data_IF_304167056358
#
_entry.id   IF_304167056358
#
_cell.length_a   1.000
_cell.length_b   1.000
_cell.length_c   1.000
_cell.angle_alpha   90.00
_cell.angle_beta   90.00
_cell.angle_gamma   90.00
#
_symmetry.space_group_name_H-M   'P 1'
#
loop_
_entity.id
_entity.type
_entity.pdbx_description
1 polymer ?
#
# COMPACT_ATOMS: atom_id res chain seq x y z
N UNK A 1 1.86 26.58 8.55
CA UNK A 1 1.16 26.96 9.88
C UNK A 1 0.81 25.51 10.17
N UNK A 2 0.76 24.72 11.22
CA UNK A 2 0.39 23.40 11.95
C UNK A 2 -1.12 23.82 12.23
N UNK A 3 -1.93 22.87 11.01
CA UNK A 3 -3.27 22.94 11.32
C UNK A 3 -4.15 22.81 12.50
N UNK A 4 -4.57 23.38 13.43
CA UNK A 4 -4.82 22.53 14.25
C UNK A 4 -5.86 21.82 14.60
N UNK A 5 -5.92 20.54 15.03
CA UNK A 5 -7.11 19.12 14.66
C UNK A 5 -8.68 19.62 15.03
N UNK A 6 -8.30 20.64 15.93
CA UNK A 6 -10.08 21.20 16.53
C UNK A 6 -10.58 21.98 15.24
N UNK A 7 -9.84 22.95 14.78
CA UNK A 7 -10.40 23.74 13.93
C UNK A 7 -10.31 23.41 12.18
N UNK A 8 -9.68 22.31 12.04
CA UNK A 8 -10.23 21.34 10.66
C UNK A 8 -11.29 20.65 11.11
N UNK A 9 -11.26 19.62 12.20
CA UNK A 9 -13.01 19.39 12.99
C UNK A 9 -14.43 20.09 12.86
N UNK A 10 -13.99 20.96 12.84
CA UNK A 10 -15.06 22.33 12.79
C UNK A 10 -15.70 22.69 11.41
N UNK A 11 -14.26 22.60 10.29
CA UNK A 11 -14.65 22.52 9.29
C UNK A 11 -15.72 22.13 8.76
N UNK A 12 -16.14 20.59 9.20
CA UNK A 12 -16.92 19.63 8.94
C UNK A 12 -18.46 19.77 8.66
N UNK A 13 -19.81 19.84 7.22
CA UNK A 13 -20.61 20.69 7.65
C UNK A 13 -21.53 19.52 8.07
N UNK A 14 -20.67 18.09 9.00
CA UNK A 14 -22.01 16.76 9.56
C UNK A 14 -23.59 16.60 8.34
N UNK A 15 -22.85 16.22 6.86
CA UNK A 15 -23.54 15.74 6.27
C UNK A 15 -24.58 15.04 6.65
N UNK A 16 -25.77 14.63 5.69
CA UNK A 16 -27.05 13.78 6.13
C UNK A 16 -26.73 12.84 5.70
N UNK A 17 -25.87 13.15 4.12
CA UNK A 17 -25.62 11.96 2.75
C UNK A 17 -23.74 12.29 2.85
N UNK A 18 -23.46 11.34 3.89
CA UNK A 18 -21.60 11.81 3.99
C UNK A 18 -21.40 11.18 2.46
N UNK A 19 -20.86 12.02 1.86
CA UNK A 19 -19.90 11.43 0.57
C UNK A 19 -18.80 10.81 1.20
N UNK A 20 -17.92 11.42 2.09
CA UNK A 20 -16.94 10.89 2.68
C UNK A 20 -16.67 9.63 3.19
N UNK A 21 -17.72 8.92 3.35
CA UNK A 21 -18.04 7.82 4.17
C UNK A 21 -18.15 7.07 2.63
N UNK A 22 -19.10 7.44 1.94
CA UNK A 22 -19.32 6.83 -0.01
C UNK A 22 -17.66 6.53 -0.04
N UNK A 23 -17.06 7.57 -0.24
CA UNK A 23 -15.74 8.00 -1.02
C UNK A 23 -14.64 6.62 -0.08
N UNK A 24 -14.64 6.58 1.20
CA UNK A 24 -14.26 5.37 2.06
C UNK A 24 -13.95 3.83 1.29
N UNK A 25 -13.25 3.07 1.34
CA UNK A 25 -13.52 1.57 0.61
C UNK A 25 -13.93 1.00 1.98
N UNK A 26 -13.71 0.90 3.44
CA UNK A 26 -14.26 0.12 4.17
C UNK A 26 -15.47 0.80 5.12
N UNK A 27 -16.08 2.05 4.45
CA UNK A 27 -17.34 2.99 4.97
C UNK A 27 -17.17 3.66 6.45
N UNK A 28 -16.00 4.06 6.82
CA UNK A 28 -15.82 4.83 8.17
C UNK A 28 -16.56 5.82 8.41
N UNK A 29 -17.24 5.99 8.91
CA UNK A 29 -18.31 7.07 9.67
C UNK A 29 -17.64 8.25 10.37
N UNK A 30 -16.97 8.72 9.19
CA UNK A 30 -16.39 10.31 9.30
C UNK A 30 -16.99 11.11 9.96
N UNK A 31 -18.33 11.40 9.61
CA UNK A 31 -19.26 12.13 10.44
C UNK A 31 -19.09 12.66 11.78
N UNK A 32 -19.88 11.09 12.28
CA UNK A 32 -19.13 10.68 13.67
C UNK A 32 -18.07 10.99 14.09
N UNK A 33 -17.23 9.49 14.03
CA UNK A 33 -16.08 10.63 14.61
C UNK A 33 -15.65 11.99 14.82
N UNK A 34 -15.97 12.93 13.95
CA UNK A 34 -15.72 13.98 13.98
C UNK A 34 -16.57 15.01 15.01
N UNK A 35 -17.89 14.19 15.31
CA UNK A 35 -18.53 14.88 16.11
C UNK A 35 -18.22 14.44 17.41
N UNK A 36 -18.05 13.25 17.32
CA UNK A 36 -17.23 12.53 19.25
C UNK A 36 -15.89 13.35 19.18
N UNK A 37 -15.28 13.12 18.42
CA UNK A 37 -13.79 14.43 18.64
C UNK A 37 -14.48 15.71 19.68
N UNK A 38 -15.59 16.93 18.02
CA UNK A 38 -16.01 18.25 18.77
C UNK A 38 -16.18 18.04 20.17
N UNK A 39 -17.28 17.13 20.64
CA UNK A 39 -17.68 16.89 21.99
C UNK A 39 -16.07 15.88 23.27
N UNK A 40 -15.49 16.31 22.42
CA UNK A 40 -14.70 15.88 23.68
C UNK A 40 -14.61 14.48 23.96
N UNK A 41 -15.11 13.64 23.19
CA UNK A 41 -14.97 12.40 23.26
C UNK A 41 -14.11 11.75 22.73
N UNK A 42 -13.23 11.38 22.99
CA UNK A 42 -12.10 10.89 22.22
C UNK A 42 -11.66 9.80 22.44
N UNK A 43 -12.01 8.82 23.43
CA UNK A 43 -12.24 7.47 23.82
C UNK A 43 -12.82 6.94 23.04
N UNK A 44 -14.42 7.16 22.72
CA UNK A 44 -15.16 7.02 21.92
C UNK A 44 -15.41 7.24 20.49
N UNK A 45 -14.73 8.29 19.82
CA UNK A 45 -14.05 8.34 18.53
C UNK A 45 -12.72 7.44 18.18
N UNK A 46 -11.76 7.58 19.33
CA UNK A 46 -10.81 6.24 18.89
C UNK A 46 -11.37 5.11 18.55
N UNK A 47 -12.16 4.38 19.58
CA UNK A 47 -12.68 3.12 19.60
C UNK A 47 -13.62 2.60 18.50
N UNK A 48 -14.42 4.04 17.69
CA UNK A 48 -15.21 3.46 16.38
C UNK A 48 -14.63 3.53 15.75
N UNK A 49 -13.30 4.18 15.24
CA UNK A 49 -11.94 3.80 14.37
C UNK A 49 -11.52 2.65 14.24
N UNK A 50 -11.06 2.32 15.21
CA UNK A 50 -10.27 0.88 15.60
C UNK A 50 -11.55 -0.46 15.72
N UNK A 51 -12.47 -0.32 15.83
CA UNK A 51 -13.72 -0.98 15.75
C UNK A 51 -14.05 -1.21 13.88
N UNK A 52 -13.69 -0.19 13.57
CA UNK A 52 -13.97 -0.44 11.65
C UNK A 52 -12.93 -0.80 11.41
N UNK A 53 -11.54 -0.03 11.30
CA UNK A 53 -10.12 -0.68 11.23
C UNK A 53 -9.00 -0.66 11.90
N UNK A 54 -8.12 -1.74 12.23
CA UNK A 54 -7.22 -2.10 13.30
C UNK A 54 -6.05 -0.91 13.25
N UNK A 55 -6.14 -0.71 11.94
CA UNK A 55 -5.08 -0.42 11.18
C UNK A 55 -5.47 0.96 10.77
N UNK A 56 -6.23 1.57 11.80
CA UNK A 56 -6.34 3.08 11.08
C UNK A 56 -5.28 3.97 11.28
N UNK A 57 -4.28 3.68 12.12
CA UNK A 57 -3.29 4.81 12.12
C UNK A 57 -2.52 4.73 10.51
N UNK A 58 -2.22 3.56 10.36
CA UNK A 58 -1.71 3.14 8.94
C UNK A 58 -2.42 4.29 8.17
N UNK A 59 -3.66 3.67 7.57
CA UNK A 59 -4.53 4.99 7.04
C UNK A 59 -4.78 5.95 6.94
N UNK A 60 -4.66 6.70 8.07
CA UNK A 60 -3.94 8.19 8.42
C UNK A 60 -2.53 8.69 7.91
N UNK A 61 -1.74 7.82 7.69
CA UNK A 61 -0.50 7.98 7.10
C UNK A 61 -0.52 7.73 5.47
N UNK A 62 -0.80 6.85 4.81
CA UNK A 62 -0.57 6.49 3.54
C UNK A 62 -1.91 6.28 3.21
N UNK A 63 -2.90 6.52 3.36
CA UNK A 63 -4.19 6.06 2.31
C UNK A 63 -4.19 7.05 1.33
N UNK A 64 -4.67 7.02 0.31
CA UNK A 64 -4.94 7.95 -0.60
C UNK A 64 -6.17 8.17 -1.01
N UNK A 65 -6.24 9.70 0.53
CA UNK A 65 -6.97 10.34 0.75
C UNK A 65 -7.64 11.13 -0.78
N UNK A 66 -7.15 11.64 -1.47
CA UNK A 66 -7.57 12.34 -2.34
C UNK A 66 -8.12 11.83 -3.74
N UNK A 67 -8.41 10.55 -3.34
CA UNK A 67 -9.08 9.94 -4.46
C UNK A 67 -10.38 8.96 -3.21
N UNK A 68 -10.51 9.06 -2.06
CA UNK A 68 -11.28 8.62 -0.95
C UNK A 68 -11.94 9.34 -0.23
N UNK A 69 -11.88 9.48 0.97
CA UNK A 69 -12.55 10.40 1.61
C UNK A 69 -12.35 11.88 1.60
N UNK A 70 -11.29 12.51 1.30
CA UNK A 70 -11.74 13.72 0.99
C UNK A 70 -11.63 14.30 -0.35
N UNK A 71 -11.57 13.44 -1.20
CA UNK A 71 -11.76 13.94 -2.68
C UNK A 71 -12.97 13.93 -3.00
N UNK A 72 -13.97 12.61 -2.17
CA UNK A 72 -15.75 12.90 -2.19
C UNK A 72 -16.04 13.80 -1.13
N UNK A 73 -15.30 14.48 0.03
CA UNK A 73 -16.10 15.83 0.28
C UNK A 73 -16.48 16.50 -0.14
N UNK A 74 -17.67 16.96 0.18
CA UNK A 74 -18.66 18.01 0.10
C UNK A 74 -17.62 19.47 -0.32
N UNK A 75 -17.19 19.73 0.70
CA UNK A 75 -16.23 20.77 0.05
C UNK A 75 -15.60 20.94 -0.52
N UNK A 76 -14.93 19.60 -1.10
CA UNK A 76 -14.49 19.99 -2.72
C UNK A 76 -14.94 20.00 -3.64
N UNK A 77 -16.29 19.93 -3.62
CA UNK A 77 -16.74 20.50 -4.75
C UNK A 77 -17.45 21.74 -4.80
N UNK A 78 -17.03 22.53 -3.87
CA UNK A 78 -16.94 24.14 -3.63
C UNK A 78 -16.18 24.89 -4.43
N UNK A 79 -16.63 26.23 -4.90
CA UNK A 79 -14.97 27.23 -5.35
C UNK A 79 -13.79 26.74 -4.47
N UNK A 80 -13.33 26.52 -3.44
CA UNK A 80 -12.20 26.61 -3.14
C UNK A 80 -11.78 25.47 -2.95
N UNK A 81 -12.29 24.74 -3.63
CA UNK A 81 -11.92 22.84 -3.57
C UNK A 81 -10.88 22.48 -2.88
N UNK A 82 -11.72 22.90 -0.73
CA UNK A 82 -10.93 22.68 0.36
C UNK A 82 -11.47 21.69 0.73
N UNK A 83 -11.48 20.34 0.88
CA UNK A 83 -11.55 19.79 1.36
C UNK A 83 -11.56 19.21 3.21
N UNK A 84 -12.41 18.98 4.28
CA UNK A 84 -11.93 18.48 5.51
C UNK A 84 -10.54 17.44 5.35
N UNK A 85 -9.58 17.87 5.66
CA UNK A 85 -8.58 17.16 5.80
C UNK A 85 -8.63 15.54 6.83
N UNK A 86 -9.46 14.96 6.49
CA UNK A 86 -9.85 13.95 7.30
C UNK A 86 -8.66 12.76 8.41
N UNK A 87 -7.64 12.96 7.27
CA UNK A 87 -6.08 12.39 7.29
C UNK A 87 -5.39 12.72 9.05
N UNK A 88 -5.61 14.04 8.51
CA UNK A 88 -5.07 14.80 9.83
C UNK A 88 -6.00 14.80 11.13
N UNK A 89 -7.40 14.70 11.18
CA UNK A 89 -8.25 14.09 12.43
C UNK A 89 -7.58 12.86 12.67
N UNK A 90 -7.78 11.54 11.55
CA UNK A 90 -7.73 10.26 12.06
C UNK A 90 -6.06 9.58 12.74
N UNK A 91 -5.23 10.59 12.26
CA UNK A 91 -3.43 10.78 12.95
C UNK A 91 -3.78 10.87 14.14
N UNK A 92 -4.66 11.97 14.78
CA UNK A 92 -4.38 12.89 16.15
C UNK A 92 -5.28 11.39 16.61
N UNK A 93 -6.68 11.17 16.55
CA UNK A 93 -7.57 10.45 17.34
C UNK A 93 -6.73 9.04 17.40
N UNK A 94 -6.23 8.30 16.72
CA UNK A 94 -5.22 7.41 16.31
C UNK A 94 -4.18 6.86 17.50
N UNK A 95 -3.73 7.98 16.97
CA UNK A 95 -2.13 8.01 17.48
C UNK A 95 -2.64 8.13 19.29
N UNK A 96 -3.41 9.24 19.43
CA UNK A 96 -3.78 9.45 21.04
C UNK A 96 -4.16 8.26 21.74
N UNK A 97 -5.24 7.53 20.67
CA UNK A 97 -5.87 6.42 21.22
C UNK A 97 -5.63 4.95 21.20
N UNK A 98 -4.32 4.61 20.66
CA UNK A 98 -3.72 3.60 20.25
C UNK A 98 -3.41 2.65 21.80
N UNK A 99 -2.68 3.61 22.79
CA UNK A 99 -2.12 2.95 24.12
C UNK A 99 -3.52 2.63 24.99
N UNK A 100 -4.67 2.99 24.58
CA UNK A 100 -5.29 2.70 25.42
C UNK A 100 -6.52 1.31 24.72
N UNK A 101 -6.35 1.53 23.02
CA UNK A 101 -7.07 -0.13 22.95
C UNK A 101 -6.42 -1.17 23.16
N UNK A 102 -5.82 -1.16 23.91
CA UNK A 102 -5.71 -2.78 25.19
C UNK A 102 -6.75 -3.00 26.20
N UNK A 103 -7.70 -3.33 25.13
CA UNK A 103 -8.44 -4.43 26.34
C UNK A 103 -8.25 -5.53 25.94
N UNK A 104 -7.96 -6.42 27.02
CA UNK A 104 -7.79 -7.57 27.24
C UNK A 104 -7.90 -8.82 26.33
N UNK A 105 -7.88 -9.60 25.78
CA UNK A 105 -8.10 -10.98 24.84
C UNK A 105 -9.39 -11.28 25.52
N UNK A 106 -10.17 -11.72 24.31
CA UNK A 106 -11.55 -12.01 24.31
C UNK A 106 -11.55 -13.27 25.52
N UNK A 107 -12.33 -13.79 26.33
CA UNK A 107 -12.82 -15.29 26.36
C UNK A 107 -12.22 -16.50 25.41
N UNK A 108 -11.15 -17.44 25.67
CA UNK A 108 -11.47 -18.49 24.29
C UNK A 108 -12.38 -19.09 24.20
N UNK A 109 -12.85 -18.91 22.48
CA UNK A 109 -13.98 -19.77 22.58
C UNK A 109 -13.84 -21.44 22.45
N UNK A 110 -12.25 -21.98 22.10
CA UNK A 110 -11.69 -22.82 22.26
C UNK A 110 -11.26 -23.26 20.12
N UNK A 111 -11.60 -22.33 19.27
CA UNK A 111 -11.40 -22.69 18.36
C UNK A 111 -10.50 -22.35 17.36
N UNK A 112 -9.61 -22.59 17.00
CA UNK A 112 -8.26 -22.09 16.23
C UNK A 112 -8.45 -22.03 14.84
N UNK A 113 -8.18 -20.55 14.08
CA UNK A 113 -8.07 -20.36 13.24
C UNK A 113 -6.70 -19.76 12.81
N UNK A 114 -6.29 -20.08 11.22
CA UNK A 114 -4.71 -20.01 10.75
C UNK A 114 -4.91 -18.91 9.61
N UNK A 115 -3.91 -17.86 9.96
CA UNK A 115 -4.10 -16.79 8.78
C UNK A 115 -2.50 -16.16 7.95
N UNK A 116 -2.93 -17.18 6.67
CA UNK A 116 -1.88 -16.93 5.71
C UNK A 116 -1.32 -15.18 5.34
N UNK A 117 -0.06 -14.52 5.68
CA UNK A 117 0.33 -13.52 5.40
C UNK A 117 -0.31 -12.79 6.81
N UNK A 118 0.88 -11.85 6.88
CA UNK A 118 0.91 -10.73 7.51
C UNK A 118 0.72 -9.33 7.09
N UNK A 119 0.16 -9.17 6.17
CA UNK A 119 -0.30 -7.83 5.28
C UNK A 119 -1.49 -7.29 6.08
N UNK A 120 -1.87 -6.20 5.29
CA UNK A 120 -3.07 -5.33 6.24
C UNK A 120 -4.31 -6.10 6.40
N UNK A 121 -4.73 -7.22 5.27
CA UNK A 121 -5.61 -8.27 5.17
C UNK A 121 -5.95 -9.28 6.74
N UNK A 122 -4.59 -9.77 6.59
CA UNK A 122 -4.56 -10.83 7.76
C UNK A 122 -4.17 -10.09 8.77
N UNK A 123 -3.33 -9.24 9.01
CA UNK A 123 -3.53 -8.28 10.43
C UNK A 123 -4.90 -8.17 11.10
N UNK A 124 -5.67 -7.85 9.87
CA UNK A 124 -6.75 -7.29 10.54
C UNK A 124 -7.78 -8.18 10.80
N UNK A 125 -8.02 -9.43 9.90
CA UNK A 125 -8.97 -10.75 10.17
C UNK A 125 -8.18 -11.50 11.17
N UNK A 126 -6.96 -11.27 12.21
CA UNK A 126 -6.16 -11.52 13.21
C UNK A 126 -6.77 -10.82 14.35
N UNK A 127 -6.70 -9.56 14.07
CA UNK A 127 -7.64 -8.89 15.74
C UNK A 127 -8.96 -8.76 15.50
N UNK A 128 -9.42 -8.96 14.65
CA UNK A 128 -10.90 -8.97 14.48
C UNK A 128 -11.50 -10.51 15.22
N UNK A 129 -11.11 -11.66 14.56
CA UNK A 129 -11.24 -12.59 15.31
C UNK A 129 -10.70 -13.27 16.68
N UNK A 130 -9.82 -12.61 16.97
CA UNK A 130 -9.32 -12.37 18.41
C UNK A 130 -10.34 -11.82 19.15
N UNK A 131 -10.99 -10.70 18.70
CA UNK A 131 -11.45 -10.21 19.74
C UNK A 131 -12.94 -11.03 19.82
N UNK A 132 -12.98 -11.60 19.37
CA UNK A 132 -13.82 -13.46 19.25
C UNK A 132 -13.85 -14.74 20.05
N UNK A 133 -12.75 -14.37 20.77
CA UNK A 133 -11.92 -15.28 21.28
C UNK A 133 -11.29 -16.46 20.47
N UNK A 134 -11.10 -16.23 19.28
CA UNK A 134 -10.66 -17.50 18.60
C UNK A 134 -8.86 -17.66 19.09
N UNK A 135 -8.13 -18.46 18.98
CA UNK A 135 -6.86 -18.71 18.80
C UNK A 135 -6.28 -18.58 17.68
N UNK A 136 -5.48 -17.35 17.42
CA UNK A 136 -4.75 -16.98 16.16
C UNK A 136 -3.42 -17.48 16.59
N UNK A 137 -2.96 -17.67 14.99
CA UNK A 137 -2.18 -17.87 14.14
C UNK A 137 -1.74 -17.60 13.25
N UNK A 138 -0.85 -16.27 13.07
CA UNK A 138 -0.24 -15.66 11.41
C UNK A 138 0.77 -16.49 11.34
N UNK A 139 0.76 -17.11 9.56
CA UNK A 139 1.92 -17.19 9.05
C UNK A 139 2.58 -16.30 8.15
N UNK A 140 3.77 -15.85 8.00
CA UNK A 140 4.11 -15.06 6.59
C UNK A 140 5.37 -15.74 6.34
N UNK A 141 6.06 -15.81 5.40
CA UNK A 141 6.85 -15.91 4.06
C UNK A 141 8.35 -14.79 4.96
N UNK A 142 7.73 -13.81 5.66
CA UNK A 142 8.77 -12.48 5.61
C UNK A 142 9.12 -12.81 7.39
N UNK A 143 10.16 -12.50 7.03
CA UNK A 143 10.53 -11.69 9.04
C UNK A 143 10.09 -11.14 10.09
N UNK A 144 8.89 -10.32 9.56
CA UNK A 144 8.29 -9.27 10.31
C UNK A 144 6.83 -8.91 9.86
N UNK A 145 6.07 -8.67 10.42
CA UNK A 145 4.38 -8.44 10.00
C UNK A 145 4.43 -7.05 9.23
N UNK A 146 3.46 -6.58 8.52
CA UNK A 146 3.46 -5.45 7.77
C UNK A 146 2.74 -5.50 6.30
N UNK A 147 3.75 -6.76 5.44
CA UNK A 147 3.30 -6.70 4.20
C UNK A 147 3.95 -5.92 3.22
N UNK A 148 3.17 -5.62 2.36
CA UNK A 148 3.24 -4.02 1.32
C UNK A 148 3.37 -3.21 2.42
N UNK A 149 2.90 -3.18 3.61
CA UNK A 149 3.48 -1.61 4.69
C UNK A 149 5.17 -1.47 5.01
N UNK A 150 5.57 -2.77 4.92
CA UNK A 150 6.82 -2.53 5.58
C UNK A 150 7.67 -2.67 4.56
N UNK A 151 7.22 -3.49 3.59
CA UNK A 151 8.16 -4.30 2.19
C UNK A 151 7.82 -3.53 1.21
N UNK A 152 6.78 -2.07 1.22
CA UNK A 152 6.48 -2.03 -0.17
C UNK A 152 6.21 -0.15 -0.13
N UNK A 153 6.23 0.25 1.10
CA UNK A 153 5.94 1.63 1.45
C UNK A 153 7.37 1.94 1.71
N UNK A 154 7.92 2.95 1.44
CA UNK A 154 8.97 3.73 2.05
C UNK A 154 8.79 4.23 3.69
N UNK A 155 9.81 3.65 4.28
CA UNK A 155 10.13 4.05 6.08
C UNK A 155 9.70 5.89 5.84
N UNK A 156 9.91 6.17 4.89
CA UNK A 156 9.82 8.00 5.40
C UNK A 156 8.32 8.46 5.01
N UNK A 157 7.54 7.48 4.52
CA UNK A 157 6.07 7.29 4.51
C UNK A 157 5.34 6.54 5.22
N UNK A 158 5.59 5.71 5.61
CA UNK A 158 5.28 4.43 7.00
C UNK A 158 6.38 4.01 8.21
N UNK A 159 6.59 4.85 8.79
CA UNK A 159 7.73 4.90 10.15
C UNK A 159 7.56 3.08 10.51
N UNK A 160 8.47 2.24 10.43
CA UNK A 160 8.58 1.13 11.01
C UNK A 160 7.57 0.73 12.71
N UNK A 161 8.02 2.10 13.53
CA UNK A 161 7.70 1.71 14.58
C UNK A 161 6.25 1.76 14.45
N UNK A 162 5.49 2.45 13.61
CA UNK A 162 4.27 1.90 13.70
C UNK A 162 3.79 0.70 13.63
N UNK A 163 3.99 -0.19 12.99
CA UNK A 163 3.49 -1.33 12.79
C UNK A 163 4.24 -2.15 14.02
N UNK A 164 5.58 -1.90 14.40
CA UNK A 164 6.35 -3.10 15.40
C UNK A 164 5.07 -2.41 16.97
N UNK A 165 4.92 -0.94 17.04
CA UNK A 165 3.60 -0.55 17.69
C UNK A 165 2.74 -1.20 17.89
N UNK A 166 2.16 -1.39 16.67
CA UNK A 166 1.05 -2.51 15.99
C UNK A 166 1.20 -3.95 17.07
N UNK A 167 2.76 -4.50 16.82
CA UNK A 167 2.49 -5.51 16.97
C UNK A 167 2.36 -5.92 18.27
N UNK A 168 3.15 -4.77 19.01
CA UNK A 168 3.05 -5.33 20.47
C UNK A 168 1.92 -5.06 21.00
N UNK A 169 1.03 -4.35 20.73
CA UNK A 169 -0.56 -4.05 21.33
C UNK A 169 -1.26 -4.69 20.87
N UNK A 170 -0.97 -5.18 19.52
CA UNK A 170 -2.08 -5.68 18.69
C UNK A 170 -2.57 -7.09 18.82
N UNK A 171 -1.13 -8.10 18.26
CA UNK A 171 -0.81 -8.77 18.55
C UNK A 171 -0.36 -9.37 19.72
N UNK A 172 1.01 -9.15 20.26
CA UNK A 172 1.76 -9.32 21.71
C UNK A 172 0.72 -9.72 22.90
N UNK A 173 0.59 -8.45 22.87
CA UNK A 173 -0.46 -8.49 24.07
C UNK A 173 -2.11 -9.35 24.00
N UNK A 174 -2.22 -9.40 22.79
CA UNK A 174 -3.89 -10.20 22.70
C UNK A 174 -3.62 -11.66 22.41
N UNK A 175 -1.95 -12.42 22.70
CA UNK A 175 -1.81 -13.60 22.60
C UNK A 175 -1.97 -14.04 20.73
N UNK A 176 -1.74 -13.21 19.92
CA UNK A 176 -2.15 -13.57 18.44
C UNK A 176 -0.73 -14.03 18.27
N UNK A 177 -0.48 -15.52 18.06
CA UNK A 177 0.83 -16.16 17.60
C UNK A 177 1.03 -15.63 16.60
N UNK A 178 2.28 -15.04 16.08
CA UNK A 178 2.78 -15.03 14.59
C UNK A 178 4.34 -15.58 14.17
N UNK A 179 4.06 -16.07 13.07
CA UNK A 179 5.50 -17.28 13.05
C UNK A 179 6.16 -16.85 11.50
N UNK A 180 7.15 -16.44 11.63
CA UNK A 180 7.82 -15.86 10.59
C UNK A 180 8.32 -16.76 9.74
N UNK A 181 8.98 -16.22 8.84
CA UNK A 181 9.53 -17.10 7.90
C UNK A 181 9.28 -18.43 6.97
N UNK A 182 7.94 -18.98 7.22
CA UNK A 182 6.87 -19.87 6.85
C UNK A 182 5.67 -19.36 5.56
N UNK A 183 6.61 -20.52 4.67
CA UNK A 183 5.77 -20.26 3.65
C UNK A 183 4.76 -21.77 3.28
N UNK A 184 3.50 -20.74 3.61
CA UNK A 184 2.00 -21.77 3.25
C UNK A 184 2.30 -22.23 2.12
N UNK A 185 1.93 -23.66 1.50
CA UNK A 185 2.02 -24.59 0.04
C UNK A 185 3.19 -24.59 -0.49
N UNK A 186 4.52 -24.36 0.42
CA UNK A 186 5.77 -24.73 -0.15
C UNK A 186 6.23 -25.65 1.43
N UNK A 187 6.62 -25.46 2.20
CA UNK A 187 6.85 -25.78 3.65
C UNK A 187 5.73 -26.13 4.36
N UNK A 188 4.98 -25.85 4.20
CA UNK A 188 3.50 -26.21 5.05
C UNK A 188 2.40 -25.99 4.48
N UNK A 189 1.62 -27.15 4.08
CA UNK A 189 0.44 -27.03 3.43
C UNK A 189 -0.63 -26.70 4.12
N UNK A 190 -2.36 -25.97 3.26
CA UNK A 190 -3.30 -25.88 4.04
C UNK A 190 -3.84 -26.90 4.67
N UNK A 191 -3.54 -28.19 4.16
CA UNK A 191 -3.88 -29.73 4.75
C UNK A 191 -3.39 -29.32 5.60
N UNK A 192 -2.19 -29.07 6.03
CA UNK A 192 -1.08 -29.76 7.59
C UNK A 192 -1.87 -28.68 8.24
N UNK A 193 -2.59 -27.75 8.04
CA UNK A 193 -2.97 -26.64 8.91
C UNK A 193 -4.46 -27.00 9.18
N UNK A 194 -4.85 -27.97 8.86
CA UNK A 194 -6.63 -28.36 9.16
C UNK A 194 -6.29 -29.50 9.91
N UNK A 195 -5.05 -30.46 9.36
CA UNK A 195 -4.69 -31.89 10.93
C UNK A 195 -4.26 -31.05 11.96
N UNK A 196 -3.78 -29.85 11.87
CA UNK A 196 -3.22 -29.44 13.33
C UNK A 196 -4.19 -28.85 13.50
N UNK A 197 -4.81 -29.15 13.62
CA UNK A 197 -6.56 -28.65 14.71
C UNK A 197 -6.77 -27.18 14.26
N UNK A 198 -6.33 -26.44 13.38
CA UNK A 198 -7.21 -25.24 12.79
C UNK A 198 -8.59 -25.34 12.43
N UNK A 199 -9.52 -24.51 12.68
CA UNK A 199 -10.98 -25.14 11.94
C UNK A 199 -11.40 -24.07 11.02
N UNK A 200 -10.65 -22.65 10.88
CA UNK A 200 -10.61 -22.14 9.29
C UNK A 200 -9.09 -21.69 8.84
N UNK A 201 -8.85 -21.21 7.29
CA UNK A 201 -7.57 -21.03 7.17
C UNK A 201 -8.28 -19.48 6.47
N UNK A 202 -7.31 -18.00 6.48
CA UNK A 202 -7.70 -16.82 5.62
C UNK A 202 -6.48 -17.09 4.83
N UNK A 203 -6.70 -16.44 3.58
CA UNK A 203 -5.66 -16.37 2.61
C UNK A 203 -5.31 -14.85 2.48
N UNK A 204 -4.65 -14.46 2.96
CA UNK A 204 -4.02 -12.89 3.01
C UNK A 204 -2.59 -12.57 2.13
N UNK A 205 -1.99 -13.46 1.13
CA UNK A 205 -0.43 -13.64 0.96
C UNK A 205 -0.59 -12.61 0.34
N UNK A 206 -1.38 -11.75 -0.72
CA UNK A 206 -1.12 -10.24 -1.44
C UNK A 206 -0.64 -10.35 -2.38
N UNK A 207 0.23 -9.67 -3.23
CA UNK A 207 0.19 -9.76 -5.07
C UNK A 207 2.18 -9.52 -5.12
N UNK A 208 2.99 -10.39 -4.59
CA UNK A 208 4.21 -10.21 -4.62
C UNK A 208 5.09 -10.65 -5.64
N UNK A 209 4.39 -11.07 -6.73
CA UNK A 209 5.12 -11.44 -8.11
C UNK A 209 4.55 -9.89 -9.25
N UNK A 210 6.36 -9.56 -9.21
CA UNK A 210 6.41 -8.60 -10.51
C UNK A 210 6.00 -8.83 -11.81
N UNK A 211 5.76 -7.84 -12.01
CA UNK A 211 5.03 -8.18 -13.57
C UNK A 211 6.15 -7.84 -14.88
N UNK A 212 6.32 -8.21 -15.69
CA UNK A 212 7.40 -8.38 -16.72
C UNK A 212 6.73 -7.44 -17.75
N UNK A 213 7.42 -7.15 -18.92
CA UNK A 213 7.18 -6.17 -19.96
C UNK A 213 6.96 -6.53 -20.96
N UNK A 214 8.22 -8.42 -20.97
CA UNK A 214 8.57 -9.07 -21.65
C UNK A 214 9.40 -8.74 -22.94
N UNK A 215 10.54 -7.59 -22.63
CA UNK A 215 11.12 -6.74 -23.53
C UNK A 215 12.47 -7.38 -23.40
N UNK A 216 13.21 -7.33 -24.71
CA UNK A 216 14.98 -7.58 -23.84
C UNK A 216 15.88 -7.20 -23.37
N UNK A 217 16.53 -8.01 -21.68
CA UNK A 217 17.22 -6.67 -21.20
C UNK A 217 16.66 -6.77 -19.84
N UNK A 218 15.50 -7.13 -19.78
CA UNK A 218 14.43 -7.14 -18.08
C UNK A 218 15.50 -8.10 -17.10
N UNK A 219 16.52 -8.63 -17.58
CA UNK A 219 17.31 -9.77 -16.64
C UNK A 219 18.22 -9.28 -16.80
N UNK A 220 19.00 -8.03 -17.03
CA UNK A 220 20.32 -7.81 -16.56
C UNK A 220 20.70 -7.17 -14.99
N UNK A 221 21.46 -7.23 -15.06
CA UNK A 221 22.43 -7.17 -12.94
C UNK A 221 22.06 -5.87 -13.34
N UNK A 222 21.75 -4.68 -14.10
CA UNK A 222 21.84 -3.04 -13.89
C UNK A 222 20.00 -3.27 -13.89
N UNK A 223 19.24 -3.77 -13.66
CA UNK A 223 17.52 -4.14 -13.94
C UNK A 223 17.18 -4.80 -12.54
N UNK A 224 16.42 -3.65 -11.65
CA UNK A 224 15.21 -3.91 -10.73
C UNK A 224 13.73 -4.01 -10.79
N UNK A 225 13.24 -5.17 -10.15
CA UNK A 225 12.07 -5.06 -9.98
C UNK A 225 11.47 -3.94 -8.87
N UNK A 226 10.35 -3.29 -9.02
CA UNK A 226 10.02 -2.14 -8.38
C UNK A 226 9.86 -2.62 -6.36
N UNK A 227 9.06 -4.20 -6.95
CA UNK A 227 8.52 -4.48 -5.79
C UNK A 227 9.84 -5.02 -4.67
N UNK A 228 10.99 -5.48 -5.35
CA UNK A 228 11.73 -6.40 -4.56
C UNK A 228 13.06 -5.43 -4.56
N UNK A 229 13.00 -3.87 -5.47
CA UNK A 229 13.66 -2.72 -5.27
C UNK A 229 13.52 -2.21 -4.03
N UNK A 230 11.72 -1.97 -3.73
CA UNK A 230 11.08 -1.21 -2.47
C UNK A 230 11.61 -2.28 -0.98
N UNK A 231 11.49 -3.61 -1.56
CA UNK A 231 11.70 -4.65 -0.15
C UNK A 231 12.88 -4.30 0.66
N UNK A 232 14.11 -3.87 -0.29
CA UNK A 232 15.66 -4.00 0.18
C UNK A 232 16.39 -3.08 -0.61
N UNK A 233 16.16 -1.60 -0.75
CA UNK A 233 16.51 -0.92 -1.64
C UNK A 233 18.21 -1.04 -1.82
N UNK A 234 18.72 -0.99 -0.63
CA UNK A 234 20.45 -1.20 -0.55
C UNK A 234 21.27 -1.90 -0.95
N UNK A 235 20.18 -3.46 -1.56
CA UNK A 235 20.95 -4.52 -1.67
C UNK A 235 21.39 -4.39 -3.44
N UNK A 236 20.37 -3.33 -3.73
CA UNK A 236 20.83 -2.58 -5.34
C UNK A 236 21.93 -2.18 -5.77
N UNK A 237 23.12 -1.80 -6.97
CA UNK A 237 23.52 -1.10 -7.13
C UNK A 237 23.30 -0.72 -8.30
N UNK A 238 22.60 0.39 -8.70
CA UNK A 238 21.70 0.78 -9.83
C UNK A 238 22.89 2.03 -10.42
N UNK A 239 23.64 2.67 -9.49
CA UNK A 239 24.30 3.87 -10.26
C UNK A 239 23.41 4.96 -9.96
N UNK A 240 24.04 6.07 -10.70
CA UNK A 240 23.56 7.24 -9.96
C UNK A 240 22.52 7.92 -11.47
N UNK A 241 22.34 7.42 -12.53
CA UNK A 241 21.52 7.95 -13.28
C UNK A 241 20.18 6.58 -13.73
N UNK A 242 18.99 6.65 -12.65
CA UNK A 242 17.81 5.78 -12.91
C UNK A 242 16.84 5.97 -13.70
N UNK A 243 16.63 5.19 -14.63
CA UNK A 243 15.47 5.26 -15.27
C UNK A 243 14.03 4.16 -14.85
N UNK A 244 13.04 4.98 -14.28
CA UNK A 244 11.66 4.38 -13.75
C UNK A 244 10.63 4.32 -14.52
N UNK A 245 10.37 2.74 -14.75
CA UNK A 245 9.27 2.48 -15.77
C UNK A 245 7.86 2.30 -15.62
N UNK A 246 6.72 3.29 -15.25
CA UNK A 246 6.04 3.31 -14.50
C UNK A 246 5.63 4.59 -14.16
N UNK A 247 4.48 5.04 -13.87
CA UNK A 247 3.74 6.11 -12.87
C UNK A 247 2.82 6.17 -11.83
N UNK A 248 2.60 5.56 -11.00
CA UNK A 248 1.74 4.81 -10.35
C UNK A 248 2.76 5.09 -9.01
N UNK A 249 1.62 4.81 -8.08
CA UNK A 249 2.18 4.98 -6.64
C UNK A 249 3.37 4.65 -5.70
N UNK A 250 3.56 3.23 -6.69
CA UNK A 250 5.14 2.50 -6.40
C UNK A 250 6.12 3.15 -7.26
N UNK A 251 5.47 3.33 -8.76
CA UNK A 251 7.05 3.75 -9.31
C UNK A 251 7.20 5.69 -8.28
N UNK A 252 6.43 5.84 -8.01
CA UNK A 252 7.12 7.22 -7.37
C UNK A 252 7.78 7.01 -5.96
N UNK A 253 7.55 5.83 -5.06
CA UNK A 253 7.55 5.50 -4.22
C UNK A 253 9.34 4.76 -4.75
N UNK A 254 9.57 4.14 -5.50
CA UNK A 254 11.09 3.81 -6.12
C UNK A 254 11.70 4.89 -6.35
N UNK A 255 11.22 5.92 -7.73
CA UNK A 255 11.92 6.88 -7.85
C UNK A 255 12.63 8.04 -6.47
N UNK A 256 11.63 8.16 -5.34
CA UNK A 256 11.89 9.14 -4.20
C UNK A 256 12.82 8.42 -3.70
N UNK A 257 12.91 6.78 -3.58
CA UNK A 257 13.78 6.34 -3.15
C UNK A 257 15.23 6.28 -3.31
N UNK A 258 14.97 5.99 -4.52
CA UNK A 258 16.47 6.28 -5.63
C UNK A 258 17.01 7.31 -5.30
N UNK A 259 16.62 8.83 -5.30
CA UNK A 259 17.01 10.04 -4.79
C UNK A 259 17.45 10.05 -3.88
N UNK A 260 16.59 9.50 -2.41
CA UNK A 260 17.28 9.55 -1.38
C UNK A 260 18.47 8.48 -0.77
N UNK A 261 18.27 6.80 -1.72
CA UNK A 261 19.78 6.13 -1.62
C UNK A 261 20.81 7.07 -2.40
N UNK A 262 20.76 8.29 -2.80
CA UNK A 262 21.72 9.07 -3.38
C UNK A 262 22.09 9.08 -5.33
N UNK A 263 21.30 8.75 -5.32
CA UNK A 263 20.80 8.72 -7.29
C UNK A 263 21.23 10.26 -7.72
N UNK A 264 21.71 10.75 -8.39
CA UNK A 264 21.80 12.03 -8.79
C UNK A 264 20.57 12.23 -9.81
N UNK A 265 20.14 11.54 -10.40
CA UNK A 265 19.22 11.33 -11.87
C UNK A 265 18.60 10.45 -12.13
N UNK A 266 17.10 10.47 -11.44
CA UNK A 266 15.82 9.43 -11.76
C UNK A 266 15.01 10.72 -12.88
N UNK A 267 14.33 9.30 -13.51
CA UNK A 267 14.00 9.66 -14.57
C UNK A 267 12.67 8.55 -14.67
N UNK A 268 11.42 9.15 -14.42
CA UNK A 268 9.98 7.69 -15.00
C UNK A 268 9.87 8.05 -16.11
N UNK A 269 9.44 7.33 -16.57
CA UNK A 269 8.51 6.55 -18.29
C UNK A 269 7.44 6.31 -18.34
N UNK A 270 6.50 6.94 -18.76
CA UNK A 270 4.85 6.61 -19.11
C UNK A 270 5.10 6.75 -20.77
N UNK A 271 4.12 5.60 -21.21
CA UNK A 271 4.34 5.07 -22.24
C UNK A 271 2.61 6.04 -22.53
N UNK A 272 1.99 6.87 -21.44
CA UNK A 272 0.70 7.69 -21.85
C UNK A 272 1.35 8.97 -21.40
N UNK A 273 0.30 9.83 -21.57
CA UNK A 273 0.50 11.48 -21.91
C UNK A 273 0.58 11.65 -19.95
N UNK A 274 0.71 12.71 -19.48
CA UNK A 274 0.65 13.48 -18.03
C UNK A 274 -0.67 12.89 -17.13
N UNK A 275 -1.39 13.49 -18.11
CA UNK A 275 -2.97 13.18 -18.08
C UNK A 275 -3.58 11.88 -17.36
N UNK A 276 -2.87 11.08 -17.90
CA UNK A 276 -2.71 9.66 -17.41
C UNK A 276 -2.05 8.58 -16.05
N UNK A 277 -1.26 9.83 -15.94
CA UNK A 277 -0.46 9.31 -14.55
C UNK A 277 -1.39 9.22 -13.28
N UNK A 278 -1.31 7.26 -12.96
CA UNK A 278 -2.24 6.42 -12.15
C UNK A 278 -2.09 6.79 -10.44
N UNK A 279 -0.67 7.65 -10.27
CA UNK A 279 -0.45 8.04 -8.77
C UNK A 279 -1.07 9.15 -8.52
N UNK A 280 -1.23 9.38 -6.90
CA UNK A 280 -1.51 10.33 -6.41
C UNK A 280 -0.84 11.66 -6.76
N UNK A 281 -1.87 12.83 -7.05
CA UNK A 281 -1.61 14.19 -6.95
C UNK A 281 -0.08 15.06 -6.35
N UNK A 282 -0.52 14.07 -4.91
CA UNK A 282 0.13 14.19 -3.72
C UNK A 282 1.43 13.79 -4.00
N UNK A 283 1.64 12.43 -4.40
CA UNK A 283 2.76 11.45 -4.69
C UNK A 283 3.79 12.34 -6.01
N UNK A 284 2.95 12.19 -7.03
CA UNK A 284 3.72 13.25 -8.10
C UNK A 284 3.99 14.42 -7.53
N UNK A 285 3.46 15.51 -6.48
CA UNK A 285 3.86 16.48 -6.35
C UNK A 285 5.09 16.42 -5.65
N UNK A 286 5.23 15.52 -4.91
CA UNK A 286 6.35 15.24 -3.99
C UNK A 286 7.98 14.64 -4.67
N UNK A 287 7.68 13.98 -5.43
CA UNK A 287 8.25 13.37 -6.13
C UNK A 287 9.45 14.14 -7.19
N UNK A 288 8.46 15.57 -7.62
CA UNK A 288 8.77 16.52 -8.49
C UNK A 288 9.69 16.94 -7.58
N UNK A 289 9.01 17.46 -6.11
CA UNK A 289 10.20 18.27 -5.31
C UNK A 289 11.10 17.96 -5.17
N UNK A 290 11.37 16.82 -4.91
CA UNK A 290 12.80 15.74 -4.65
C UNK A 290 13.40 15.25 -5.90
N UNK A 291 13.24 16.36 -7.22
CA UNK A 291 14.35 16.15 -8.45
C UNK A 291 13.72 15.25 -9.34
N UNK A 292 12.79 14.35 -9.22
CA UNK A 292 12.33 13.17 -10.42
C UNK A 292 11.88 13.97 -11.30
N UNK A 293 12.30 13.65 -12.78
CA UNK A 293 11.77 13.92 -14.39
C UNK A 293 10.64 12.97 -14.50
N UNK A 294 10.17 13.39 -15.59
CA UNK A 294 9.21 12.67 -16.01
C UNK A 294 8.75 12.33 -17.73
N UNK A 295 9.17 11.30 -18.39
CA UNK A 295 9.18 11.21 -19.75
C UNK A 295 8.16 10.46 -19.99
N UNK A 296 7.26 11.43 -20.78
CA UNK A 296 5.55 10.73 -21.32
C UNK A 296 5.56 10.17 -22.58
N UNK A 297 4.24 9.66 -23.25
CA UNK A 297 4.87 8.56 -24.90
C UNK A 297 5.55 8.18 -24.90
N UNK A 298 6.50 7.78 -24.18
CA UNK A 298 7.85 7.23 -24.02
C UNK A 298 7.16 5.08 -23.56
N UNK A 299 7.06 4.58 -24.86
CA UNK A 299 7.31 3.21 -24.33
C UNK A 299 8.42 2.26 -24.11
N UNK A 300 8.58 1.86 -23.25
CA UNK A 300 10.25 1.13 -23.23
C UNK A 300 10.17 -0.03 -24.06
N UNK A 301 11.25 -0.85 -25.35
CA UNK A 301 11.19 -1.65 -25.84
C UNK A 301 12.09 -2.37 -25.55
N UNK A 302 13.74 -2.28 -25.61
CA UNK A 302 14.52 -2.54 -25.14
C UNK A 302 15.56 -2.44 -23.91
N UNK A 303 16.08 -2.67 -23.28
CA UNK A 303 17.09 -2.46 -21.90
C UNK A 303 18.00 -2.53 -22.07
N UNK A 304 19.07 -2.23 -21.94
CA UNK A 304 20.91 -2.00 -21.81
C UNK A 304 21.58 -1.88 -21.01
N UNK A 305 22.68 -2.31 -20.74
CA UNK A 305 23.47 -2.24 -19.68
C UNK A 305 24.17 -0.68 -19.41
N UNK A 306 23.84 0.18 -20.08
CA UNK A 306 24.23 1.36 -20.16
C UNK A 306 22.79 2.23 -20.10
N UNK A 307 21.49 1.94 -20.75
CA UNK A 307 20.27 2.43 -20.85
C UNK A 307 19.10 2.19 -21.49
N UNK A 308 17.97 2.91 -21.84
CA UNK A 308 17.11 2.02 -22.08
C UNK A 308 16.69 2.98 -23.39
N UNK A 309 15.79 1.96 -24.64
CA UNK A 309 15.44 2.34 -25.80
C UNK A 309 13.76 2.34 -25.65
N UNK A 310 13.50 3.52 -26.05
CA UNK A 310 12.12 3.79 -25.38
C UNK A 310 11.46 3.95 -27.59
N UNK A 311 10.12 3.74 -27.53
CA UNK A 311 9.19 4.39 -29.12
C UNK A 311 8.76 5.43 -28.31
N UNK A 312 8.17 6.43 -29.23
CA UNK A 312 6.76 7.04 -28.95
C UNK A 312 5.90 6.74 -28.90
N UNK A 313 4.65 7.07 -28.37
CA UNK A 313 3.40 6.59 -28.58
C UNK A 313 2.65 7.85 -28.50
N UNK A 314 1.23 7.71 -29.78
CA UNK A 314 0.36 8.44 -30.12
C UNK A 314 -1.06 8.26 -29.45
N UNK A 315 -1.62 8.39 -28.76
CA UNK A 315 -3.00 8.43 -28.44
C UNK A 315 -4.02 8.91 -29.95
N UNK A 316 -5.03 7.77 -30.18
CA UNK A 316 -5.78 7.65 -31.02
C UNK A 316 -7.01 7.94 -30.85
N UNK A 317 -7.93 8.31 -31.57
CA UNK A 317 -9.20 8.79 -31.75
C UNK A 317 -9.83 7.90 -30.61
N UNK A 318 -9.90 6.27 -30.74
CA UNK A 318 -10.36 5.74 -29.54
C UNK A 318 -9.89 6.36 -28.16
N UNK A 319 -8.91 7.14 -28.20
CA UNK A 319 -7.76 6.84 -26.27
C UNK A 319 -7.21 6.22 -26.17
N UNK A 320 -7.12 5.21 -27.00
CA UNK A 320 -5.77 3.99 -26.71
C UNK A 320 -4.08 4.91 -26.78
N UNK A 321 -3.26 4.32 -26.14
CA UNK A 321 -2.21 5.30 -27.24
C UNK A 321 -1.32 3.77 -27.64
N UNK A 322 -0.40 4.00 -29.14
CA UNK A 322 0.03 2.83 -29.87
C UNK A 322 1.34 3.61 -29.89
N UNK A 323 2.43 2.29 -30.55
CA UNK A 323 3.71 2.53 -30.38
C UNK A 323 4.10 3.28 -31.62
N UNK A 324 4.48 4.02 -31.95
CA UNK A 324 5.19 4.59 -33.29
C UNK A 324 6.68 3.92 -33.87
N UNK A 325 6.16 2.91 -35.11
CA UNK A 325 7.64 2.57 -35.77
C UNK A 325 8.22 3.47 -35.74
N UNK A 326 9.63 3.06 -35.98
CA UNK A 326 11.07 3.86 -36.09
C UNK A 326 11.66 4.92 -35.73
N UNK A 327 10.17 5.00 -34.25
CA UNK A 327 10.73 6.26 -33.41
C UNK A 327 11.31 5.62 -31.93
N UNK A 328 12.47 4.94 -32.68
CA UNK A 328 13.36 4.66 -31.12
C UNK A 328 14.10 5.66 -30.52
N UNK A 329 14.26 6.12 -29.95
CA UNK A 329 15.35 7.01 -28.92
C UNK A 329 16.07 6.13 -27.81
N UNK A 330 17.39 6.49 -28.10
CA UNK A 330 18.08 5.99 -27.08
C UNK A 330 17.92 6.85 -26.01
N UNK A 331 18.05 6.79 -24.24
CA UNK A 331 18.27 7.19 -23.44
C UNK A 331 19.18 6.49 -22.09
N UNK A 332 20.13 7.61 -21.79
CA UNK A 332 21.55 6.78 -21.26
C UNK A 332 21.09 6.72 -19.70
N UNK A 333 21.17 5.56 -19.26
CA UNK A 333 21.09 5.07 -17.68
C UNK A 333 21.76 4.33 -17.54
N UNK A 334 22.36 4.30 -16.00
CA UNK A 334 23.03 3.32 -15.33
C UNK A 334 22.28 2.50 -14.94
N UNK A 335 20.67 2.28 -14.56
CA UNK A 335 20.02 1.45 -13.53
C UNK A 335 18.80 1.34 -14.31
N UNK A 336 17.72 0.66 -14.08
CA UNK A 336 16.49 0.70 -14.85
C UNK A 336 15.61 -0.26 -13.42
N UNK A 337 14.04 0.69 -13.32
CA UNK A 337 13.50 -0.18 -11.98
C UNK A 337 12.37 0.06 -12.91
N UNK A 338 11.75 -1.38 -12.88
CA UNK A 338 10.60 -1.90 -13.43
C UNK A 338 9.63 -1.77 -12.63
N UNK A 339 8.69 -1.18 -12.65
CA UNK A 339 7.84 -0.77 -11.80
C UNK A 339 6.23 -0.75 -12.38
N UNK A 340 5.91 -1.65 -13.24
CA UNK A 340 4.08 -2.05 -13.82
C UNK A 340 3.44 -2.98 -13.76
N UNK A 341 2.84 -2.77 -12.49
CA UNK A 341 2.53 -3.46 -11.59
C UNK A 341 2.67 -4.92 -11.12
N UNK A 342 2.22 -5.44 -10.47
CA UNK A 342 2.36 -6.76 -9.75
C UNK A 342 1.00 -7.97 -9.59
N UNK A 343 1.19 -8.81 -9.52
CA UNK A 343 0.09 -10.26 -9.72
C UNK A 343 0.61 -11.06 -8.36
N UNK A 344 -0.75 -11.99 -7.85
CA UNK A 344 -0.56 -13.13 -7.39
C UNK A 344 0.52 -14.28 -7.47
N UNK A 345 0.97 -14.90 -6.38
CA UNK A 345 1.51 -15.90 -6.83
C UNK A 345 1.11 -17.10 -6.57
N UNK A 346 0.94 -18.10 -7.58
CA UNK A 346 0.19 -19.48 -7.58
C UNK A 346 0.30 -20.20 -6.60
N UNK A 347 1.44 -20.33 -6.31
CA UNK A 347 1.83 -21.92 -5.52
C UNK A 347 0.71 -22.03 -4.72
N UNK A 348 0.31 -21.23 -4.04
CA UNK A 348 -0.49 -21.73 -3.00
C UNK A 348 -2.00 -22.88 -3.38
N UNK A 349 -2.51 -21.75 -4.37
CA UNK A 349 -3.55 -22.48 -5.53
C UNK A 349 -3.25 -23.39 -6.36
N UNK A 350 -1.99 -24.02 -6.57
CA UNK A 350 -1.45 -25.24 -7.36
C UNK A 350 -0.87 -26.12 -6.21
N UNK A 351 -0.75 -25.67 -5.10
CA UNK A 351 -0.42 -27.11 -4.06
C UNK A 351 -1.53 -27.26 -2.93
N UNK A 352 -2.70 -26.98 -3.11
CA UNK A 352 -4.13 -26.95 -2.73
C UNK A 352 -5.25 -27.67 -3.36
N UNK A 353 -5.61 -28.41 -3.05
CA UNK A 353 -6.77 -29.01 -3.91
C UNK A 353 -8.03 -28.74 -3.31
N UNK A 354 -9.30 -28.00 -4.60
CA UNK A 354 -10.18 -27.75 -3.70
C UNK A 354 -10.23 -26.32 -3.65
N UNK A 355 -9.21 -25.38 -3.81
CA UNK A 355 -9.88 -24.18 -4.38
C UNK A 355 -10.17 -23.84 -5.18
N UNK A 356 -10.97 -23.16 -5.22
CA UNK A 356 -11.74 -22.38 -6.57
C UNK A 356 -11.06 -20.98 -6.66
N UNK A 357 -10.44 -20.66 -8.18
CA UNK A 357 -10.28 -18.91 -7.88
C UNK A 357 -10.87 -18.67 -9.07
N UNK A 358 -11.20 -16.94 -8.74
CA UNK A 358 -11.74 -16.30 -10.09
C UNK A 358 -10.76 -15.82 -11.21
N UNK A 359 -11.28 -16.30 -12.31
CA UNK A 359 -10.52 -15.43 -13.45
C UNK A 359 -10.53 -14.27 -13.64
N UNK A 360 -9.91 -13.48 -12.64
CA UNK A 360 -9.66 -11.93 -12.96
C UNK A 360 -7.89 -11.18 -12.53
#
# INVERSE_FOLDING_TARGET
>A
MALHVLDEANRCLGCKKPMCQQGCPIHTNIPEVIRLLKANQLDDAGRMLFENNPLTTVCALVCNHENQCEGHCIRNRMPSHDPVHFSIIEDYISTTYANKMVAGPAPKNGMKAAVVGAGPAGLTIAVLLARWGYDITIFDARDKIGGVMRYGIPNYRLPDSVLDDFQYHHLDLKGIHFRPNTTIGKTITIDDLFRDGYKSVFIGAGLWKANAMHIKGETLGNVAFGIDYLANSKAFRLGDDIAVIGVGNSAMDCARTAIRNGARHVTCYARRDEDCISASAYEVRYAKLEGVGFRFCKAPVEIRENGLICRDTVKGEDGKFTQVEGSETFYPHTGVIVSVSQGSESNLVKTTTGIETNQR
#
